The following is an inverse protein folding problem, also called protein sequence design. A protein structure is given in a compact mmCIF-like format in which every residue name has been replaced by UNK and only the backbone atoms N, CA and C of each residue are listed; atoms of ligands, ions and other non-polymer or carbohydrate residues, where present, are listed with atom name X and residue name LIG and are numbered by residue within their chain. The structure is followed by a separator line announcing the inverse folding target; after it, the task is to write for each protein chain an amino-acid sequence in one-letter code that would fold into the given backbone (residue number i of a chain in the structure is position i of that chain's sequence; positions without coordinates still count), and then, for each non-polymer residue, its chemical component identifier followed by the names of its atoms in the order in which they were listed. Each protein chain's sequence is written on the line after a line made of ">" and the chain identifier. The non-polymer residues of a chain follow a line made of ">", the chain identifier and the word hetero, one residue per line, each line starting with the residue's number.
data_IF_753342100278
#
_entry.id   IF_753342100278
#
_cell.length_a   1.000
_cell.length_b   1.000
_cell.length_c   1.000
_cell.angle_alpha   90.00
_cell.angle_beta   90.00
_cell.angle_gamma   90.00
#
_symmetry.space_group_name_H-M   'P 1'
#
loop_
_entity.id
_entity.type
_entity.pdbx_description
1 polymer ?
#
# COMPACT_ATOMS: atom_id res chain seq x y z
N UNK A 1 -6.88 -0.21 -6.83
CA UNK A 1 -6.57 -1.05 -5.94
C UNK A 1 -7.91 -1.47 -4.51
N UNK A 2 -7.41 -2.36 -4.48
CA UNK A 2 -8.38 -2.95 -3.31
C UNK A 2 -7.98 -2.56 -1.63
N UNK A 3 -9.17 -2.71 -0.86
CA UNK A 3 -8.73 -1.64 0.23
C UNK A 3 -8.13 -0.02 0.36
N UNK A 4 -8.56 0.77 -0.67
CA UNK A 4 -8.31 2.01 -0.81
C UNK A 4 -8.70 3.06 0.32
N UNK A 5 -9.52 2.70 1.14
CA UNK A 5 -10.26 3.77 2.42
C UNK A 5 -9.32 3.33 3.79
N UNK A 6 -9.35 1.83 3.75
CA UNK A 6 -8.52 1.13 5.02
C UNK A 6 -7.00 1.18 4.76
N UNK A 7 -6.50 1.06 3.47
CA UNK A 7 -4.78 1.65 3.32
C UNK A 7 -4.80 2.90 3.53
N UNK A 8 -5.42 3.97 3.32
CA UNK A 8 -5.20 5.45 3.90
C UNK A 8 -5.28 5.88 5.56
N UNK A 9 -6.61 4.47 6.32
CA UNK A 9 -6.41 4.67 7.34
C UNK A 9 -5.15 4.27 8.24
N UNK A 10 -5.19 3.22 7.24
CA UNK A 10 -3.76 2.19 8.23
C UNK A 10 -2.43 3.47 8.20
N UNK A 11 -2.36 4.21 6.92
CA UNK A 11 -1.12 5.23 6.89
C UNK A 11 -1.06 6.14 8.04
N UNK A 12 -2.52 7.00 8.22
CA UNK A 12 -3.25 7.62 8.80
C UNK A 12 -2.55 7.36 10.72
N UNK A 13 -3.09 6.37 11.24
CA UNK A 13 -3.26 5.90 12.43
C UNK A 13 -2.27 4.89 12.79
N UNK A 14 -1.27 4.30 11.72
CA UNK A 14 -0.80 2.98 12.63
C UNK A 14 1.12 3.00 11.78
N UNK A 15 0.87 3.98 10.77
CA UNK A 15 2.22 4.24 9.61
C UNK A 15 2.91 5.25 10.25
N UNK A 16 4.58 5.39 10.32
CA UNK A 16 5.20 6.55 10.46
C UNK A 16 5.34 7.75 9.31
N UNK A 17 4.09 6.73 8.29
CA UNK A 17 4.35 7.88 7.21
C UNK A 17 4.08 8.94 7.56
N UNK A 18 4.63 10.29 7.21
CA UNK A 18 5.01 11.49 7.06
C UNK A 18 4.94 12.27 9.06
N UNK A 19 5.33 11.38 9.71
CA UNK A 19 6.38 11.84 10.42
C UNK A 19 7.90 13.32 10.53
N UNK A 20 7.96 13.47 9.31
CA UNK A 20 8.78 14.66 8.63
C UNK A 20 8.07 15.51 7.58
N UNK A 21 7.16 14.88 7.28
CA UNK A 21 6.75 15.79 6.14
C UNK A 21 5.15 16.34 6.40
N UNK A 22 4.02 16.64 5.79
CA UNK A 22 2.87 16.90 5.56
C UNK A 22 1.79 15.26 5.45
N UNK A 23 1.34 15.24 6.80
CA UNK A 23 0.52 13.84 6.75
C UNK A 23 -0.41 12.95 5.26
N UNK A 24 -1.27 14.02 5.24
CA UNK A 24 -2.23 14.29 4.25
C UNK A 24 -1.81 14.31 2.79
N UNK A 25 -0.33 15.10 2.54
CA UNK A 25 0.24 14.89 1.16
C UNK A 25 1.13 13.50 1.04
N UNK A 26 1.95 13.05 2.74
CA UNK A 26 2.39 11.71 1.86
C UNK A 26 1.30 10.19 2.32
N UNK A 27 0.19 10.80 2.50
CA UNK A 27 -0.55 9.71 1.88
C UNK A 27 -1.18 9.49 0.97
N UNK A 28 -1.16 10.85 0.38
CA UNK A 28 -1.84 10.77 -1.43
C UNK A 28 -0.97 10.52 -2.18
N UNK A 29 0.48 10.78 -1.36
CA UNK A 29 1.43 10.04 -2.45
C UNK A 29 1.46 8.70 -2.44
N UNK A 30 1.57 8.15 -1.28
CA UNK A 30 1.27 6.34 -1.50
C UNK A 30 0.45 5.48 -2.29
N UNK A 31 -0.93 6.28 -2.27
CA UNK A 31 -2.32 5.70 -2.84
C UNK A 31 -1.95 6.10 -4.19
N UNK A 32 -1.14 7.51 -4.68
CA UNK A 32 -1.06 7.64 -5.98
C UNK A 32 0.29 6.92 -6.88
N UNK A 33 1.35 6.70 -5.94
CA UNK A 33 2.30 5.15 -6.40
C UNK A 33 2.04 3.98 -6.49
N UNK A 34 0.77 3.35 -5.40
CA UNK A 34 0.31 2.16 -5.75
C UNK A 34 -0.85 2.44 -7.30
N UNK A 35 -1.33 3.34 -7.60
CA UNK A 35 -1.91 3.43 -8.54
C UNK A 35 -1.22 3.81 -9.71
N UNK A 36 -0.03 4.05 -9.74
CA UNK A 36 0.91 4.19 -10.79
C UNK A 36 1.69 2.57 -11.31
N UNK A 37 1.78 2.09 -10.19
CA UNK A 37 2.26 0.77 -9.83
C UNK A 37 1.07 0.22 -10.78
N UNK A 38 0.13 -0.01 -10.61
CA UNK A 38 -1.22 -1.12 -11.34
C UNK A 38 -1.12 -0.30 -12.80
N UNK A 39 -0.81 0.95 -13.14
CA UNK A 39 -1.14 1.38 -14.43
C UNK A 39 0.46 0.99 -15.08
N UNK A 40 1.46 0.63 -14.14
CA UNK A 40 3.07 0.49 -15.65
C UNK A 40 2.87 -1.07 -15.23
N UNK A 41 2.12 -1.90 -14.54
CA UNK A 41 2.06 -3.23 -14.66
C UNK A 41 1.03 -3.74 -15.34
N UNK A 42 -0.34 -2.89 -15.73
CA UNK A 42 -1.63 -3.99 -16.25
C UNK A 42 -2.17 -4.85 -14.58
N UNK A 43 -2.18 -4.58 -14.09
CA UNK A 43 -2.01 -5.20 -12.75
C UNK A 43 -2.99 -4.43 -11.61
N UNK A 44 -3.88 -5.35 -11.00
CA UNK A 44 -4.87 -5.03 -9.85
C UNK A 44 -4.10 -5.12 -8.41
N UNK A 45 -3.57 -4.21 -7.59
CA UNK A 45 -2.88 -4.64 -6.41
C UNK A 45 -4.42 -4.75 -5.56
N UNK A 46 -4.58 -6.14 -4.52
CA UNK A 46 -4.92 -6.67 -3.81
C UNK A 46 -4.54 -7.76 -2.93
N UNK A 47 -4.83 -8.22 -1.69
CA UNK A 47 -4.16 -9.21 -0.94
C UNK A 47 -3.67 -9.96 -1.76
N UNK A 48 -4.14 -10.64 -2.54
CA UNK A 48 -3.51 -11.99 -3.26
C UNK A 48 -2.12 -11.39 -4.27
N UNK A 49 -2.39 -10.46 -5.30
CA UNK A 49 -1.05 -9.22 -6.22
C UNK A 49 -0.28 -8.86 -5.52
N UNK A 50 -0.63 -8.61 -3.49
CA UNK A 50 0.67 -8.06 -2.82
C UNK A 50 0.80 -8.02 -1.24
N UNK A 51 0.48 -9.53 -1.01
CA UNK A 51 0.99 -9.65 0.14
C UNK A 51 2.14 -9.90 0.66
N UNK A 52 2.86 -10.24 -0.14
CA UNK A 52 4.30 -11.08 0.23
C UNK A 52 5.88 -9.96 -0.54
N UNK A 53 6.27 -10.31 0.13
CA UNK A 53 8.22 -9.87 -0.07
C UNK A 53 8.37 -10.33 -1.52
N UNK A 54 7.85 -11.48 -2.11
CA UNK A 54 8.22 -12.09 -3.28
C UNK A 54 7.20 -11.22 -4.29
N UNK A 55 6.19 -10.95 -4.01
CA UNK A 55 5.66 -10.30 -4.70
C UNK A 55 6.32 -8.69 -5.03
N UNK A 56 6.15 -7.75 -4.26
CA UNK A 56 6.89 -6.68 -4.22
C UNK A 56 8.16 -6.70 -5.03
N UNK A 57 9.18 -7.80 -4.54
CA UNK A 57 10.41 -7.98 -5.71
C UNK A 57 9.79 -8.52 -7.09
N UNK A 58 8.78 -9.36 -7.51
CA UNK A 58 8.54 -9.15 -8.39
C UNK A 58 8.32 -8.36 -9.47
N UNK A 59 7.08 -7.09 -9.05
CA UNK A 59 7.07 -5.97 -9.46
C UNK A 59 8.25 -4.98 -9.70
N UNK A 60 9.09 -4.77 -8.58
CA UNK A 60 10.43 -3.46 -8.79
C UNK A 60 11.33 -4.29 -9.66
N UNK A 61 11.05 -5.79 -10.08
CA UNK A 61 11.85 -6.14 -11.14
C UNK A 61 11.26 -6.01 -12.46
N UNK A 62 10.03 -6.16 -12.56
CA UNK A 62 9.29 -5.85 -14.14
C UNK A 62 9.42 -4.16 -14.30
N UNK A 63 9.43 -3.40 -13.10
CA UNK A 63 9.38 -1.80 -13.45
C UNK A 63 10.39 -1.54 -13.90
N UNK A 64 11.74 -2.04 -13.23
CA UNK A 64 13.23 -1.54 -13.73
C UNK A 64 13.47 -1.88 -14.54
N UNK A 65 13.02 -3.54 -15.98
CA UNK A 65 12.82 -3.89 -17.49
C UNK A 65 12.21 -3.02 -17.74
N UNK A 66 11.68 -2.71 -17.55
CA UNK A 66 10.58 -1.75 -18.16
C UNK A 66 11.14 -0.22 -18.45
N UNK A 67 12.17 -0.11 -17.44
CA UNK A 67 13.20 1.17 -17.61
C UNK A 67 12.08 2.63 -17.55
N UNK A 68 10.30 2.62 -17.20
CA UNK A 68 9.69 3.50 -17.58
C UNK A 68 10.08 4.74 -16.24
N UNK A 69 10.16 4.15 -15.63
CA UNK A 69 10.46 5.53 -14.29
C UNK A 69 11.54 5.29 -13.51
N UNK A 70 12.33 6.28 -12.84
CA UNK A 70 13.39 6.51 -12.03
C UNK A 70 13.43 5.29 -11.23
N UNK A 71 14.99 5.10 -10.81
CA UNK A 71 15.64 4.29 -9.51
C UNK A 71 14.69 4.91 -8.44
N UNK A 72 14.60 6.24 -8.20
CA UNK A 72 14.21 7.33 -6.43
C UNK A 72 12.85 6.73 -6.75
N UNK A 73 11.69 6.36 -7.84
CA UNK A 73 10.35 6.86 -8.02
C UNK A 73 10.36 5.38 -8.06
N UNK A 74 11.12 3.76 -8.07
CA UNK A 74 10.84 2.84 -8.05
C UNK A 74 11.34 2.44 -6.74
N UNK A 75 11.99 3.27 -5.60
CA UNK A 75 12.23 3.24 -4.53
C UNK A 75 10.64 3.89 -3.71
N UNK A 76 10.18 4.60 -3.80
CA UNK A 76 9.07 5.27 -3.73
C UNK A 76 7.93 4.10 -3.67
N UNK A 77 7.92 3.77 -4.87
CA UNK A 77 6.95 2.66 -5.14
C UNK A 77 6.93 1.51 -4.06
N UNK A 78 8.33 0.80 -3.77
CA UNK A 78 8.68 -0.29 -3.10
C UNK A 78 7.75 0.02 -1.88
N UNK A 79 8.32 1.63 -1.14
CA UNK A 79 7.84 2.11 0.44
C UNK A 79 6.37 2.18 0.46
N UNK A 80 5.46 2.54 -0.62
CA UNK A 80 4.43 2.63 -0.48
C UNK A 80 3.52 0.88 -0.60
N UNK A 81 4.28 -0.04 -1.43
CA UNK A 81 3.83 -1.73 -1.35
C UNK A 81 3.95 -2.13 -0.43
N UNK A 82 5.38 -2.04 0.59
CA UNK A 82 5.32 -2.44 2.01
C UNK A 82 4.31 -2.09 3.18
N UNK A 83 4.37 -0.54 2.80
CA UNK A 83 3.03 0.00 3.69
C UNK A 83 1.83 -0.75 3.38
N UNK A 84 1.00 -1.20 1.84
CA UNK A 84 -0.05 -2.19 1.70
C UNK A 84 0.35 -3.66 2.38
N UNK A 85 1.36 -4.36 2.31
CA UNK A 85 2.04 -5.23 2.58
C UNK A 85 1.68 -5.14 4.17
N UNK A 86 2.13 -4.37 4.87
CA UNK A 86 1.91 -4.39 6.55
C UNK A 86 0.48 -4.36 6.97
N UNK A 87 -0.42 -3.67 5.86
CA UNK A 87 -1.88 -3.55 6.39
C UNK A 87 -2.50 -4.87 6.26
N UNK A 88 -2.15 -5.25 4.94
CA UNK A 88 -3.11 -6.59 4.38
C UNK A 88 -2.24 -7.70 6.32
N UNK A 89 -1.45 -7.70 6.17
CA UNK A 89 -1.05 -8.56 7.19
C UNK A 89 -1.47 -8.68 8.61
N UNK A 90 -1.33 -7.27 9.07
CA UNK A 90 -1.96 -6.16 10.55
C UNK A 90 -3.50 -6.78 10.89
N UNK A 91 -4.39 -6.73 9.22
CA UNK A 91 -5.32 -6.79 9.21
C UNK A 91 -5.84 -7.98 8.80
N UNK A 92 -5.22 -8.94 8.54
CA UNK A 92 -5.56 -10.40 7.89
C UNK A 92 -5.78 -10.93 6.19
N UNK A 93 -5.93 -9.73 5.93
CA UNK A 93 -6.56 -10.02 4.73
C UNK A 93 -5.66 -10.99 3.64
N UNK A 94 -5.05 -11.23 3.93
CA UNK A 94 -3.75 -12.34 3.32
C UNK A 94 -4.68 -13.91 2.66
N UNK A 95 -6.29 -14.19 3.18
CA UNK A 95 -6.94 -15.34 2.65
C UNK A 95 -8.58 -14.95 2.87
N UNK A 96 -8.55 -15.00 1.68
CA UNK A 96 -10.35 -14.54 1.58
C UNK A 96 -11.10 -15.38 2.79
N UNK A 97 -10.72 -15.81 3.95
CA UNK A 97 -11.42 -15.96 5.13
C UNK A 97 -12.13 -14.70 5.49
N UNK A 98 -13.06 -14.53 5.67
CA UNK A 98 -13.72 -13.04 6.84
C UNK A 98 -13.50 -12.93 8.15
N UNK A 99 -12.65 -11.68 7.84
CA UNK A 99 -12.48 -11.05 9.48
C UNK A 99 -13.41 -9.06 8.90
N UNK A 100 -14.24 -9.64 10.36
CA UNK A 100 -14.78 -8.23 10.51
C UNK A 100 -13.76 -7.40 10.78
N UNK A 101 -13.44 -6.13 9.91
CA UNK A 101 -12.69 -4.90 10.65
C UNK A 101 -13.34 -4.32 11.81
N UNK A 102 -12.89 -3.94 12.90
CA UNK A 102 -13.64 -3.60 13.86
C UNK A 102 -13.96 -2.36 13.44
N UNK A 103 -15.02 -2.34 13.14
CA UNK A 103 -15.77 -0.77 13.05
C UNK A 103 -16.32 0.39 14.34
N UNK A 104 -15.85 -0.27 15.03
CA UNK A 104 -16.16 0.07 16.63
C UNK A 104 -14.55 0.80 17.19
N UNK A 105 -13.36 0.84 16.69
CA UNK A 105 -12.20 1.43 17.14
C UNK A 105 -12.09 2.85 16.08
N UNK A 106 -12.63 3.51 15.75
CA UNK A 106 -12.53 4.54 15.02
C UNK A 106 -13.23 5.69 15.16
N UNK A 107 -14.86 5.28 16.88
CA UNK A 107 -15.77 6.40 16.74
C UNK A 107 -15.56 6.11 18.55
N UNK A 108 -14.00 5.66 18.87
CA UNK A 108 -13.82 5.87 20.51
C UNK A 108 -13.07 7.22 20.67
N UNK A 109 -13.55 8.00 20.62
CA UNK A 109 -13.54 9.55 20.99
C UNK A 109 -14.11 10.43 20.86
N UNK A 110 -15.47 10.49 21.64
CA UNK A 110 -16.55 11.43 22.11
C UNK A 110 -16.13 11.91 23.60
#
# INVERSE_FOLDING_TARGET
>A
MEYEEEYKLYLKERSNVGSKDVVASSISSYVSYLRAVEEHLDIQINPSSLSSTSHEHGFVRELTKQNVVSNKTIANYRSAMRQYMNMVGEFGLERGENYYLPLYELNASS
#
